data_IF_574221190490
#
_entry.id   IF_574221190490
#
_cell.length_a   1.000
_cell.length_b   1.000
_cell.length_c   1.000
_cell.angle_alpha   90.00
_cell.angle_beta   90.00
_cell.angle_gamma   90.00
#
_symmetry.space_group_name_H-M   'P 1'
#
loop_
_entity.id
_entity.type
_entity.pdbx_description
1 polymer ?
#
# COMPACT_ATOMS: atom_id res chain seq x y z
N UNK A 1 -12.55 3.38 52.17
CA UNK A 1 -12.32 4.11 50.81
C UNK A 1 -11.31 2.40 50.28
N UNK A 2 -12.07 1.91 48.89
CA UNK A 2 -11.67 1.00 47.97
C UNK A 2 -10.68 1.22 46.82
N UNK A 3 -9.32 1.61 46.22
CA UNK A 3 -8.83 1.64 45.78
C UNK A 3 -9.47 1.81 44.25
N UNK A 4 -9.41 2.46 43.24
CA UNK A 4 -9.65 2.06 41.73
C UNK A 4 -8.54 1.40 41.24
N UNK A 5 -8.79 0.46 40.94
CA UNK A 5 -7.21 -0.49 39.87
C UNK A 5 -7.30 0.39 38.56
N UNK A 6 -6.99 0.83 38.16
CA UNK A 6 -7.19 1.47 36.39
C UNK A 6 -6.98 0.33 36.25
N UNK A 7 -7.48 0.31 34.59
CA UNK A 7 -7.09 -1.19 33.57
C UNK A 7 -6.07 -0.09 33.12
N UNK A 8 -4.82 -0.16 32.78
CA UNK A 8 -4.08 -0.34 31.75
C UNK A 8 -4.55 -0.83 30.01
N UNK A 9 -5.33 0.03 29.99
CA UNK A 9 -5.39 0.38 28.26
C UNK A 9 -4.07 0.06 27.58
N UNK A 10 -4.06 -1.28 26.56
CA UNK A 10 -3.12 -1.91 25.71
C UNK A 10 -3.17 -0.88 24.32
N UNK A 11 -3.25 0.18 24.36
CA UNK A 11 -3.16 0.61 23.06
C UNK A 11 -1.54 0.37 22.89
N UNK A 12 -1.66 -0.81 21.98
CA UNK A 12 -0.31 -1.13 21.09
C UNK A 12 -0.15 0.23 20.57
N UNK A 13 1.24 0.68 20.70
CA UNK A 13 1.87 1.66 19.98
C UNK A 13 2.75 1.06 18.77
N UNK A 14 2.12 0.50 17.49
CA UNK A 14 2.79 0.68 16.41
C UNK A 14 3.60 1.29 16.04
N UNK A 15 4.82 0.79 15.87
CA UNK A 15 5.32 1.72 15.55
C UNK A 15 4.99 2.36 13.89
N UNK A 16 5.88 3.59 13.74
CA UNK A 16 5.07 3.87 12.18
C UNK A 16 6.09 3.27 11.04
N UNK A 17 6.94 2.56 11.05
CA UNK A 17 7.57 1.25 10.28
C UNK A 17 6.78 0.10 10.42
N UNK A 18 5.68 -0.22 11.23
CA UNK A 18 4.92 -1.29 11.77
C UNK A 18 3.72 -0.97 10.90
N UNK A 19 3.01 0.40 10.81
CA UNK A 19 2.02 0.44 9.73
C UNK A 19 2.72 0.61 8.51
N UNK A 20 3.33 0.94 7.97
CA UNK A 20 4.33 0.66 6.75
C UNK A 20 4.46 -0.61 6.08
N UNK A 21 5.19 -1.39 6.39
CA UNK A 21 5.33 -2.71 6.33
C UNK A 21 3.94 -3.47 6.03
N UNK A 22 3.21 -3.28 7.04
CA UNK A 22 1.47 -3.66 6.74
C UNK A 22 0.88 -2.80 5.55
N UNK A 23 0.64 -2.10 5.31
CA UNK A 23 0.38 -1.11 4.38
C UNK A 23 0.79 -1.96 2.99
N UNK A 24 2.54 -2.20 2.86
CA UNK A 24 2.86 -2.90 1.86
C UNK A 24 2.46 -4.08 1.46
N UNK A 25 2.35 -5.03 2.40
CA UNK A 25 1.43 -6.48 2.77
C UNK A 25 0.29 -6.19 1.87
N UNK A 26 -0.29 -5.42 2.59
CA UNK A 26 -2.17 -5.20 2.39
C UNK A 26 -2.08 -4.72 0.94
N UNK A 27 -0.69 -3.92 -0.02
CA UNK A 27 -0.86 -4.28 -1.32
C UNK A 27 -0.60 -5.11 -2.10
N UNK A 28 0.60 -6.04 -1.94
CA UNK A 28 0.90 -6.87 -2.06
C UNK A 28 0.00 -8.19 -2.88
N UNK A 29 -1.01 -7.96 -1.72
CA UNK A 29 -2.20 -9.48 -1.84
C UNK A 29 -2.80 -8.94 -2.83
N UNK A 30 -3.94 -7.64 -3.26
CA UNK A 30 -4.65 -7.77 -4.45
C UNK A 30 -3.46 -7.62 -5.67
N UNK A 31 -2.40 -7.18 -6.12
CA UNK A 31 -1.72 -7.16 -6.93
C UNK A 31 -1.09 -8.69 -7.19
N UNK A 32 -0.85 -9.62 -6.42
CA UNK A 32 -0.56 -11.27 -6.53
C UNK A 32 -2.08 -11.72 -6.89
N UNK A 33 -2.87 -11.51 -6.57
CA UNK A 33 -4.22 -11.71 -6.98
C UNK A 33 -4.51 -11.53 -8.59
N UNK A 34 -3.78 -10.25 -9.10
CA UNK A 34 -3.69 -9.89 -10.50
C UNK A 34 -5.01 -8.62 -10.80
N UNK A 35 -5.17 -8.40 -9.69
CA UNK A 35 -6.88 -7.27 -9.07
C UNK A 35 -6.07 -6.04 -9.36
N UNK A 36 -4.95 -5.58 -9.41
CA UNK A 36 -4.10 -4.25 -9.65
C UNK A 36 -2.78 -4.91 -10.05
N UNK A 37 -2.50 -3.74 -10.79
CA UNK A 37 -0.99 -3.37 -11.53
C UNK A 37 -0.15 -2.19 -10.93
N UNK A 38 0.78 -2.54 -10.89
CA UNK A 38 2.41 -1.86 -9.99
C UNK A 38 3.00 -1.00 -11.60
N UNK A 39 2.71 0.05 -11.45
CA UNK A 39 3.27 1.14 -12.44
C UNK A 39 3.98 2.32 -12.22
N UNK A 40 4.76 3.00 -13.26
CA UNK A 40 5.21 4.34 -13.01
C UNK A 40 3.88 5.24 -13.90
N UNK A 41 3.42 6.90 -13.41
CA UNK A 41 3.13 7.59 -14.48
C UNK A 41 4.11 8.37 -14.98
N UNK A 42 4.14 8.22 -16.19
CA UNK A 42 4.70 8.92 -16.89
C UNK A 42 4.08 10.32 -17.94
N UNK A 43 5.08 11.85 -18.12
CA UNK A 43 4.23 12.69 -18.30
C UNK A 43 3.52 11.95 -19.80
N UNK A 44 2.74 12.48 -20.49
CA UNK A 44 2.48 12.57 -21.90
C UNK A 44 1.89 11.05 -22.34
N UNK A 45 2.29 9.84 -21.39
CA UNK A 45 2.13 8.75 -21.78
C UNK A 45 0.82 7.68 -20.53
N UNK A 46 1.27 8.59 -19.56
CA UNK A 46 -0.04 7.68 -18.46
C UNK A 46 0.48 6.44 -17.43
N UNK A 47 -0.21 5.48 -17.10
CA UNK A 47 0.27 4.61 -16.54
C UNK A 47 1.15 3.88 -17.80
N UNK A 48 2.44 3.23 -17.10
CA UNK A 48 3.51 2.60 -17.87
C UNK A 48 3.33 1.66 -16.68
N UNK A 49 3.29 0.31 -17.14
CA UNK A 49 3.41 -1.18 -16.72
C UNK A 49 4.66 -1.61 -16.18
N UNK A 50 4.94 -1.56 -14.70
CA UNK A 50 6.14 -2.13 -14.04
C UNK A 50 6.83 -3.68 -15.19
N UNK A 51 7.67 -3.69 -15.73
CA UNK A 51 7.92 -5.26 -16.28
C UNK A 51 9.02 -6.00 -15.22
N UNK A 52 9.56 -5.57 -14.18
CA UNK A 52 10.32 -6.07 -13.26
C UNK A 52 9.28 -7.38 -12.07
N UNK A 53 9.74 -8.27 -11.52
CA UNK A 53 8.69 -9.20 -10.68
C UNK A 53 8.29 -8.49 -9.61
N UNK A 54 7.10 -8.58 -9.28
CA UNK A 54 5.96 -8.31 -8.14
C UNK A 54 7.17 -8.01 -6.96
N UNK A 55 7.97 -9.11 -6.18
CA UNK A 55 8.49 -9.26 -5.41
C UNK A 55 9.82 -8.02 -5.54
N UNK A 56 9.95 -7.92 -6.53
CA UNK A 56 11.33 -6.58 -6.54
C UNK A 56 10.98 -5.38 -6.74
N UNK A 57 9.50 -5.34 -7.42
CA UNK A 57 8.91 -3.91 -7.21
C UNK A 57 8.20 -3.64 -6.34
N UNK A 58 8.01 -4.55 -5.06
CA UNK A 58 7.75 -4.13 -3.65
C UNK A 58 9.01 -3.80 -3.26
N UNK A 59 9.93 -4.78 -3.08
CA UNK A 59 10.91 -4.05 -2.53
C UNK A 59 12.16 -2.77 -2.60
N UNK A 60 11.44 -2.32 -4.22
CA UNK A 60 11.65 -0.84 -4.77
C UNK A 60 11.01 0.03 -3.49
N UNK A 61 9.79 -0.12 -3.74
CA UNK A 61 8.75 0.73 -3.47
C UNK A 61 9.12 0.70 -1.58
N UNK A 62 9.16 -0.53 -1.01
CA UNK A 62 9.80 -0.53 0.74
C UNK A 62 11.58 0.53 0.68
N UNK A 63 12.26 0.06 -0.08
CA UNK A 63 13.36 0.96 -0.09
C UNK A 63 12.79 2.57 -0.08
N UNK A 64 12.37 2.92 -1.00
CA UNK A 64 11.24 4.41 -0.99
C UNK A 64 10.76 5.10 0.28
N UNK A 65 9.19 4.32 0.23
CA UNK A 65 8.17 4.56 1.09
C UNK A 65 8.71 4.41 2.88
N UNK A 66 9.55 3.09 2.93
CA UNK A 66 10.16 3.39 4.75
C UNK A 66 11.38 3.25 5.02
N UNK A 67 12.63 2.89 4.35
CA UNK A 67 14.03 3.85 4.60
C UNK A 67 13.99 5.47 4.36
N UNK A 68 13.04 5.52 3.23
CA UNK A 68 13.59 7.12 3.05
C UNK A 68 11.88 7.80 3.58
N UNK A 69 11.16 7.36 4.03
CA UNK A 69 9.72 8.16 4.31
C UNK A 69 9.98 9.74 4.59
N UNK A 70 11.08 9.99 5.47
CA UNK A 70 11.16 11.34 6.21
C UNK A 70 12.34 12.36 5.20
N UNK A 71 12.03 11.72 3.92
CA UNK A 71 12.98 12.29 2.47
C UNK A 71 11.71 13.19 1.80
N UNK A 72 11.45 14.32 1.92
CA UNK A 72 10.72 14.89 1.32
C UNK A 72 10.75 14.90 -0.11
N UNK A 73 9.50 14.43 -0.86
CA UNK A 73 9.89 14.04 -2.35
C UNK A 73 10.34 12.80 -2.74
N UNK A 74 10.94 11.94 -1.72
CA UNK A 74 11.56 10.79 -2.31
C UNK A 74 10.47 9.49 -2.49
N UNK A 75 9.33 9.58 -2.03
CA UNK A 75 8.13 8.28 -2.84
C UNK A 75 6.69 8.75 -2.75
N UNK A 76 6.59 9.96 -2.82
CA UNK A 76 5.48 10.91 -3.15
C UNK A 76 4.85 10.36 -4.69
N UNK A 77 5.76 10.08 -5.41
CA UNK A 77 5.09 9.22 -6.65
C UNK A 77 5.94 8.03 -7.45
N UNK A 78 6.54 7.39 -6.39
CA UNK A 78 7.52 6.42 -6.61
C UNK A 78 6.42 5.17 -7.66
N UNK A 79 5.73 5.10 -7.21
CA UNK A 79 4.84 4.17 -7.74
C UNK A 79 3.19 4.41 -7.74
N UNK A 80 2.89 3.66 -8.50
CA UNK A 80 1.46 3.96 -8.74
C UNK A 80 0.54 2.49 -8.94
N UNK A 81 -0.37 1.91 -8.22
CA UNK A 81 -1.43 1.39 -8.57
C UNK A 81 -2.41 1.62 -9.65
N UNK A 82 -2.69 0.47 -10.68
CA UNK A 82 -4.13 0.97 -11.52
C UNK A 82 -4.84 -0.56 -11.43
N UNK A 83 -5.89 -0.50 -11.82
CA UNK A 83 -7.01 -1.60 -11.78
C UNK A 83 -6.88 -2.79 -12.74
N UNK A 84 -6.62 -3.70 -12.58
CA UNK A 84 -6.58 -4.61 -13.97
C UNK A 84 -8.19 -4.66 -14.05
N UNK A 85 -8.19 -5.45 -15.44
CA UNK A 85 -8.79 -5.77 -15.95
C UNK A 85 -10.07 -6.78 -15.14
N UNK A 86 -9.14 -7.61 -14.37
CA UNK A 86 -9.88 -8.58 -13.12
C UNK A 86 -10.35 -8.13 -12.03
N UNK A 87 -9.70 -6.95 -11.45
CA UNK A 87 -10.22 -5.67 -10.55
C UNK A 87 -11.38 -5.12 -11.00
N UNK A 88 -11.43 -4.82 -12.07
CA UNK A 88 -13.04 -3.84 -12.29
C UNK A 88 -13.68 -4.71 -12.63
N UNK A 89 -13.98 -5.65 -13.02
CA UNK A 89 -14.63 -6.80 -13.12
C UNK A 89 -15.77 -6.99 -11.32
N UNK A 90 -14.43 -7.33 -10.85
CA UNK A 90 -14.65 -7.58 -9.64
C UNK A 90 -14.91 -6.09 -8.15
N UNK A 91 -14.54 -5.31 -8.90
CA UNK A 91 -15.27 -4.08 -8.02
C UNK A 91 -16.51 -3.55 -8.76
N UNK A 92 -16.45 -3.55 -10.27
CA UNK A 92 -18.00 -3.44 -10.81
C UNK A 92 -19.33 -3.41 -9.88
N UNK A 93 -19.59 -4.89 -9.49
CA UNK A 93 -20.69 -5.49 -8.46
C UNK A 93 -21.07 -4.02 -7.40
N UNK A 94 -19.45 -4.25 -6.63
CA UNK A 94 -19.62 -3.42 -5.31
C UNK A 94 -19.65 -2.17 -5.46
N UNK A 95 -19.72 -1.45 -6.29
CA UNK A 95 -19.81 0.15 -6.68
C UNK A 95 -21.17 -0.10 -7.05
N UNK A 96 -21.66 -0.75 -7.51
CA UNK A 96 -23.19 -0.51 -7.79
C UNK A 96 -24.57 -0.77 -6.85
N UNK A 97 -23.97 -1.76 -5.69
CA UNK A 97 -24.64 -1.70 -3.98
C UNK A 97 -24.65 0.07 -3.35
N UNK A 98 -25.79 0.26 -3.14
CA UNK A 98 -26.29 1.63 -2.60
C UNK A 98 -25.68 1.40 -0.84
#
# INVERSE_FOLDING_TARGET
MPGVRRGVSRRSRCRPWDIQIEALDTVRDPVSAGLYEIGKVERGVGFVLSTIPLDEGIEEIRSQYVDHYDVQGAWDYDAWLDLADEGERVAQPLLSEP
#
